data_IF_213782828712
#
_entry.id   IF_213782828712
#
_cell.length_a   1.000
_cell.length_b   1.000
_cell.length_c   1.000
_cell.angle_alpha   90.00
_cell.angle_beta   90.00
_cell.angle_gamma   90.00
#
_symmetry.space_group_name_H-M   'P 1'
#
loop_
_entity.id
_entity.type
_entity.pdbx_description
1 polymer ?
#
# COMPACT_ATOMS: atom_id res chain seq x y z
N UNK A 1 42.18 34.93 -58.11
CA UNK A 1 41.17 35.93 -57.14
C UNK A 1 39.98 35.02 -56.55
N UNK A 2 39.96 34.63 -58.19
CA UNK A 2 38.40 33.20 -57.79
C UNK A 2 38.62 31.95 -57.10
N UNK A 3 39.37 31.59 -56.80
CA UNK A 3 39.59 30.64 -55.39
C UNK A 3 39.30 30.91 -53.76
N UNK A 4 39.63 32.68 -54.13
CA UNK A 4 39.69 32.73 -52.43
C UNK A 4 37.91 33.34 -51.92
N UNK A 5 37.27 33.91 -52.72
CA UNK A 5 36.14 33.87 -53.22
C UNK A 5 34.69 32.45 -52.49
N UNK A 6 35.26 31.83 -53.73
CA UNK A 6 34.78 30.59 -53.49
C UNK A 6 34.80 29.94 -51.91
N UNK A 7 35.98 29.90 -51.61
CA UNK A 7 36.24 29.72 -50.10
C UNK A 7 35.96 29.94 -48.53
N UNK A 8 35.82 31.84 -49.17
CA UNK A 8 34.72 32.67 -48.15
C UNK A 8 33.35 32.21 -47.96
N UNK A 9 33.06 31.66 -49.16
CA UNK A 9 31.17 31.77 -49.42
C UNK A 9 30.91 30.40 -48.96
N UNK A 10 31.70 29.50 -49.27
CA UNK A 10 31.71 28.02 -48.21
C UNK A 10 31.40 28.04 -46.88
N UNK A 11 32.80 28.69 -46.18
CA UNK A 11 33.03 28.79 -45.07
C UNK A 11 31.26 29.85 -44.07
N UNK A 12 31.06 30.83 -44.96
CA UNK A 12 30.05 31.54 -44.75
C UNK A 12 28.31 30.63 -44.28
N UNK A 13 28.46 30.05 -45.10
CA UNK A 13 27.47 28.87 -45.54
C UNK A 13 27.41 27.81 -44.30
N UNK A 14 28.69 27.22 -43.90
CA UNK A 14 28.77 26.95 -43.01
C UNK A 14 28.56 26.95 -41.69
N UNK A 15 28.77 28.31 -41.63
CA UNK A 15 28.57 28.77 -39.97
C UNK A 15 27.04 29.24 -40.29
N UNK A 16 26.55 29.56 -40.94
CA UNK A 16 25.20 29.43 -41.49
C UNK A 16 24.12 28.31 -40.69
N UNK A 17 24.68 27.09 -41.27
CA UNK A 17 23.87 25.74 -41.26
C UNK A 17 24.47 25.73 -39.58
N UNK A 18 25.62 25.89 -39.35
CA UNK A 18 25.87 25.52 -38.01
C UNK A 18 24.81 26.68 -36.93
N UNK A 19 24.26 28.01 -37.11
CA UNK A 19 23.33 28.51 -36.36
C UNK A 19 22.25 27.77 -36.45
N UNK A 20 21.68 27.58 -37.59
CA UNK A 20 20.59 27.15 -37.83
C UNK A 20 20.04 26.27 -36.89
N UNK A 21 20.98 25.14 -36.90
CA UNK A 21 20.92 23.55 -36.17
C UNK A 21 21.24 24.33 -34.50
N UNK A 22 22.07 24.88 -34.41
CA UNK A 22 22.63 25.69 -32.78
C UNK A 22 21.37 26.08 -32.40
N UNK A 23 20.32 27.26 -33.25
CA UNK A 23 18.95 27.36 -32.96
C UNK A 23 17.97 26.60 -33.04
N UNK A 24 18.31 25.56 -33.48
CA UNK A 24 16.33 24.45 -33.70
C UNK A 24 17.21 23.38 -32.19
N UNK A 25 18.41 23.77 -31.93
CA UNK A 25 18.80 22.78 -30.48
C UNK A 25 17.99 23.82 -29.25
N UNK A 26 18.68 24.84 -29.48
CA UNK A 26 18.26 25.78 -28.55
C UNK A 26 16.65 25.94 -28.22
N UNK A 27 16.26 26.39 -29.03
CA UNK A 27 14.85 26.59 -29.70
C UNK A 27 14.00 24.87 -29.60
N UNK A 28 13.94 23.76 -29.51
CA UNK A 28 13.12 22.92 -28.58
C UNK A 28 12.30 23.64 -28.07
N UNK A 29 10.61 24.14 -28.55
CA UNK A 29 9.63 24.24 -27.79
C UNK A 29 10.00 23.56 -26.20
N UNK A 30 9.60 24.47 -25.38
CA UNK A 30 9.14 23.94 -24.23
C UNK A 30 7.61 22.80 -24.81
N UNK A 31 8.52 21.68 -24.30
CA UNK A 31 7.37 20.19 -24.14
C UNK A 31 6.92 20.08 -22.35
N UNK A 32 6.40 21.43 -22.56
CA UNK A 32 5.73 21.17 -21.21
C UNK A 32 5.61 19.46 -21.98
N UNK A 33 5.62 18.69 -20.61
CA UNK A 33 4.71 17.40 -20.53
C UNK A 33 3.08 17.75 -20.96
N UNK A 34 2.81 17.53 -21.75
CA UNK A 34 1.45 17.09 -21.93
C UNK A 34 1.80 15.72 -20.98
N UNK A 35 1.54 15.88 -19.89
CA UNK A 35 1.26 15.05 -18.48
C UNK A 35 0.28 14.52 -19.64
N UNK A 36 -0.07 12.84 -20.00
CA UNK A 36 -0.84 12.87 -20.37
C UNK A 36 -2.38 12.70 -19.16
N UNK A 37 -3.27 13.42 -19.68
CA UNK A 37 -4.35 13.46 -18.90
C UNK A 37 -4.73 12.39 -18.39
N UNK A 38 -4.02 11.35 -17.69
CA UNK A 38 -4.53 10.00 -17.38
C UNK A 38 -6.06 10.69 -16.73
N UNK A 39 -6.83 10.60 -17.17
CA UNK A 39 -7.95 10.64 -16.49
C UNK A 39 -7.90 9.99 -14.96
N UNK A 40 -7.73 10.73 -13.93
CA UNK A 40 -8.11 10.34 -12.58
C UNK A 40 -9.44 9.34 -12.83
N UNK A 41 -9.84 8.46 -11.83
CA UNK A 41 -10.79 7.43 -12.21
C UNK A 41 -11.60 8.29 -10.92
N UNK A 42 -13.09 8.27 -11.48
CA UNK A 42 -14.21 8.93 -10.45
C UNK A 42 -14.18 7.76 -9.72
N UNK A 43 -14.12 8.73 -8.58
CA UNK A 43 -13.98 8.24 -6.94
C UNK A 43 -15.54 8.81 -6.44
N UNK A 44 -16.57 7.71 -5.96
CA UNK A 44 -17.66 7.82 -5.17
C UNK A 44 -17.58 7.71 -4.02
N UNK A 45 -18.31 8.50 -3.26
CA UNK A 45 -18.52 8.10 -2.14
C UNK A 45 -19.51 7.21 -1.96
N UNK A 46 -19.34 6.11 -0.87
CA UNK A 46 -19.94 5.11 -0.08
C UNK A 46 -21.05 5.88 0.77
N UNK A 47 -20.34 6.13 1.99
CA UNK A 47 -20.27 6.29 3.24
C UNK A 47 -18.77 7.32 3.67
N UNK A 48 -19.43 8.14 4.62
CA UNK A 48 -18.33 9.10 5.10
C UNK A 48 -18.54 9.38 6.58
N UNK A 49 -17.70 9.06 7.76
CA UNK A 49 -18.15 9.31 8.83
C UNK A 49 -17.54 10.52 9.46
N UNK A 50 -15.97 10.41 9.38
CA UNK A 50 -15.31 11.04 9.98
C UNK A 50 -13.53 12.00 8.82
N UNK A 51 -13.13 12.90 8.91
CA UNK A 51 -11.86 12.67 8.51
C UNK A 51 -10.55 12.03 9.00
N UNK A 52 -11.26 11.56 9.91
CA UNK A 52 -9.84 10.69 11.13
C UNK A 52 -10.41 9.40 10.92
N UNK A 53 -10.84 8.55 9.81
CA UNK A 53 -11.31 7.29 10.13
C UNK A 53 -11.03 6.95 8.93
N UNK A 54 -10.57 5.43 8.84
CA UNK A 54 -10.05 4.51 8.14
C UNK A 54 -10.97 4.64 6.46
N UNK A 55 -10.14 4.53 5.70
CA UNK A 55 -10.46 5.43 4.35
C UNK A 55 -10.25 3.45 3.57
N UNK A 56 -11.45 3.11 3.25
CA UNK A 56 -11.46 2.04 2.44
C UNK A 56 -11.91 2.08 0.73
N UNK A 57 -11.26 1.61 -0.13
CA UNK A 57 -11.39 2.19 -1.30
C UNK A 57 -11.72 0.68 -2.41
N UNK A 58 -12.91 0.44 -2.30
CA UNK A 58 -13.63 -0.90 -3.15
C UNK A 58 -13.38 -0.81 -4.82
N UNK A 59 -12.71 -1.55 -5.25
CA UNK A 59 -12.55 -1.59 -6.84
C UNK A 59 -13.31 -2.57 -7.28
N UNK A 60 -14.89 -1.88 -7.59
CA UNK A 60 -16.24 -2.85 -7.96
C UNK A 60 -17.12 -1.85 -8.23
N UNK A 61 -18.58 -2.66 -8.00
CA UNK A 61 -19.87 -1.94 -8.30
C UNK A 61 -20.08 -1.66 -6.93
N UNK A 62 -21.03 -0.38 -7.06
CA UNK A 62 -21.20 0.39 -5.86
C UNK A 62 -21.94 -0.82 -4.84
N UNK A 63 -22.93 -1.85 -5.13
CA UNK A 63 -23.87 -3.25 -4.50
C UNK A 63 -22.91 -3.87 -3.80
N UNK A 64 -21.76 -4.37 -4.23
CA UNK A 64 -20.56 -5.20 -3.70
C UNK A 64 -19.43 -4.48 -2.97
N UNK A 65 -19.55 -3.48 -3.07
CA UNK A 65 -18.98 -2.49 -2.05
C UNK A 65 -19.65 -2.42 -1.09
N UNK A 66 -21.19 -1.51 -0.96
CA UNK A 66 -22.23 -2.13 0.03
C UNK A 66 -22.19 -3.16 0.65
N UNK A 67 -22.32 -4.07 0.11
CA UNK A 67 -22.72 -5.72 0.50
C UNK A 67 -21.13 -6.14 2.01
N UNK A 68 -20.01 -5.92 1.30
CA UNK A 68 -18.49 -6.23 2.36
C UNK A 68 -18.64 -4.64 3.32
N UNK A 69 -18.28 -3.63 2.82
CA UNK A 69 -18.74 -2.34 3.83
C UNK A 69 -19.71 -2.74 4.85
N UNK A 70 -21.15 -3.32 4.69
CA UNK A 70 -21.84 -3.65 5.51
C UNK A 70 -21.28 -4.62 6.69
N UNK A 71 -21.09 -5.63 5.96
CA UNK A 71 -20.12 -6.78 6.54
C UNK A 71 -19.25 -6.15 7.62
N UNK A 72 -18.52 -5.49 7.23
CA UNK A 72 -16.70 -5.63 8.11
C UNK A 72 -17.52 -4.19 9.24
N UNK A 73 -18.59 -3.47 9.04
CA UNK A 73 -19.07 -2.34 9.95
C UNK A 73 -19.62 -3.32 10.81
N UNK A 74 -19.98 -4.25 10.61
CA UNK A 74 -20.75 -5.34 11.59
C UNK A 74 -20.11 -6.05 13.10
N UNK A 75 -18.76 -6.34 12.25
CA UNK A 75 -17.95 -6.78 13.52
C UNK A 75 -16.92 -5.93 14.43
N UNK A 76 -16.29 -6.58 14.92
CA UNK A 76 -15.78 -5.32 16.76
C UNK A 76 -14.29 -5.53 15.75
N UNK A 77 -13.07 -4.57 16.00
CA UNK A 77 -13.89 -3.21 16.70
C UNK A 77 -14.00 -2.31 15.91
N UNK A 78 -14.41 -2.59 14.18
CA UNK A 78 -14.95 -1.77 13.53
C UNK A 78 -16.71 -1.33 13.41
N UNK A 79 -17.66 -2.25 14.35
CA UNK A 79 -18.61 -2.04 14.75
C UNK A 79 -18.86 -0.41 15.59
N UNK A 80 -17.77 -0.09 16.23
CA UNK A 80 -17.81 1.30 16.93
C UNK A 80 -16.27 2.24 16.62
N UNK A 81 -15.63 1.97 15.10
CA UNK A 81 -14.26 2.82 14.75
C UNK A 81 -15.50 3.22 13.59
N UNK A 82 -15.22 4.49 13.47
CA UNK A 82 -15.55 5.30 12.10
C UNK A 82 -14.49 4.93 10.56
N UNK A 83 -15.80 4.32 9.59
CA UNK A 83 -15.09 3.97 8.32
C UNK A 83 -15.61 5.23 7.05
N UNK A 84 -14.43 5.34 6.42
CA UNK A 84 -14.91 5.54 5.24
C UNK A 84 -14.99 5.12 3.98
N UNK A 85 -15.83 4.72 2.98
CA UNK A 85 -16.23 3.54 1.97
C UNK A 85 -16.43 4.63 1.30
N UNK A 86 -15.21 4.15 0.00
CA UNK A 86 -15.53 4.71 -1.51
C UNK A 86 -15.02 3.58 -2.26
N UNK A 87 -15.97 4.13 -3.79
CA UNK A 87 -15.42 3.07 -4.79
C UNK A 87 -15.46 3.64 -6.16
N UNK A 88 -14.81 2.65 -7.21
CA UNK A 88 -14.16 3.08 -7.82
C UNK A 88 -14.95 1.85 -9.14
N UNK A 89 -15.87 2.33 -9.94
CA UNK A 89 -16.80 1.42 -10.58
C UNK A 89 -16.21 1.22 -12.03
N UNK A 90 -15.30 2.37 -12.41
CA UNK A 90 -15.08 2.00 -13.85
C UNK A 90 -13.97 2.09 -14.36
N UNK A 91 -13.05 1.02 -13.55
CA UNK A 91 -11.57 0.59 -13.24
C UNK A 91 -11.30 -0.76 -12.86
N UNK A 92 -11.53 -1.86 -13.55
CA UNK A 92 -11.32 -3.71 -13.41
C UNK A 92 -9.88 -3.78 -13.45
N UNK A 93 -9.43 -3.86 -12.24
CA UNK A 93 -7.80 -4.06 -11.77
C UNK A 93 -7.35 -5.30 -12.53
N UNK A 94 -6.29 -5.16 -13.28
CA UNK A 94 -5.46 -6.72 -13.51
C UNK A 94 -4.91 -7.34 -12.24
N UNK A 95 -5.84 -8.31 -12.20
CA UNK A 95 -5.11 -9.38 -11.37
C UNK A 95 -4.13 -10.85 -11.94
N UNK A 96 -3.12 -11.26 -11.23
CA UNK A 96 -2.70 -12.38 -11.27
C UNK A 96 -3.01 -13.93 -10.23
N UNK A 97 -2.94 -14.94 -10.82
CA UNK A 97 -2.79 -15.97 -10.24
C UNK A 97 -1.43 -16.35 -9.52
N UNK A 98 -0.60 -15.52 -8.25
CA UNK A 98 -0.09 -15.89 -7.64
C UNK A 98 0.66 -17.30 -7.61
N UNK A 99 1.40 -18.34 -7.94
CA UNK A 99 1.78 -19.57 -7.49
C UNK A 99 0.66 -20.16 -8.42
N UNK A 100 -0.26 -19.55 -9.20
CA UNK A 100 -1.46 -20.65 -9.87
C UNK A 100 -2.59 -20.86 -8.70
N UNK A 101 -2.19 -20.21 -7.22
CA UNK A 101 -3.11 -20.46 -6.04
C UNK A 101 -4.02 -19.87 -5.86
N UNK A 102 -3.39 -18.32 -5.88
CA UNK A 102 -4.26 -17.43 -4.90
C UNK A 102 -4.17 -16.13 -6.06
N UNK A 103 -5.80 -15.14 -6.24
CA UNK A 103 -5.62 -13.96 -6.53
C UNK A 103 -5.07 -12.73 -5.68
N UNK A 104 -4.02 -12.31 -6.78
CA UNK A 104 -3.34 -11.09 -6.27
C UNK A 104 -3.57 -10.20 -7.55
N UNK A 105 -3.72 -8.98 -6.62
CA UNK A 105 -4.29 -7.53 -7.57
C UNK A 105 -3.29 -6.52 -7.37
N UNK A 106 -2.58 -6.38 -6.84
CA UNK A 106 -1.22 -5.33 -6.15
C UNK A 106 -0.53 -4.78 -7.49
N UNK A 107 -0.93 -3.74 -7.39
CA UNK A 107 0.07 -3.31 -9.00
C UNK A 107 0.21 -1.41 -8.73
N UNK A 108 1.29 -1.46 -9.50
CA UNK A 108 1.50 0.15 -9.39
C UNK A 108 0.45 0.69 -10.36
N UNK A 109 0.00 -0.10 -10.77
CA UNK A 109 -1.45 0.97 -11.83
C UNK A 109 -2.54 0.75 -11.27
N UNK A 110 -2.89 0.27 -10.37
CA UNK A 110 -3.86 0.23 -9.13
C UNK A 110 -3.71 0.94 -8.22
N UNK A 111 -2.58 0.98 -7.53
CA UNK A 111 -1.84 2.35 -6.35
C UNK A 111 -2.18 2.80 -7.23
N UNK A 112 -2.05 3.93 -8.18
CA UNK A 112 -2.11 4.90 -9.10
C UNK A 112 -3.91 5.26 -9.06
N UNK A 113 -4.14 4.24 -9.38
CA UNK A 113 -5.73 4.64 -9.54
C UNK A 113 -6.81 5.05 -8.76
N UNK A 114 -5.73 4.10 -7.04
CA UNK A 114 -6.40 4.26 -6.20
C UNK A 114 -6.18 5.99 -5.73
N UNK A 115 -5.24 6.70 -6.01
CA UNK A 115 -5.31 7.66 -5.58
C UNK A 115 -6.45 8.90 -6.02
N UNK A 116 -7.24 8.84 -6.35
CA UNK A 116 -8.42 9.45 -6.88
C UNK A 116 -9.29 9.15 -5.49
N UNK A 117 -9.03 8.60 -4.87
CA UNK A 117 -9.99 8.56 -3.53
C UNK A 117 -8.92 8.81 -2.31
N UNK A 118 -9.34 9.37 -0.88
CA UNK A 118 -8.70 9.19 0.28
C UNK A 118 -8.58 6.93 0.45
N UNK A 119 -7.04 6.45 0.61
CA UNK A 119 -7.02 5.16 0.23
C UNK A 119 -6.33 4.68 1.54
N UNK A 120 -6.50 4.29 2.55
CA UNK A 120 -5.69 3.89 3.57
C UNK A 120 -5.50 2.36 3.24
N UNK A 121 -6.77 1.52 2.78
CA UNK A 121 -6.75 0.18 2.51
C UNK A 121 -7.69 -0.02 0.89
N UNK A 122 -6.87 -0.83 0.13
CA UNK A 122 -7.69 -1.55 -1.44
C UNK A 122 -8.23 -2.68 -0.95
N UNK A 123 -9.66 -2.65 -1.45
CA UNK A 123 -9.92 -4.07 -1.81
C UNK A 123 -10.65 -3.97 -3.37
N UNK A 124 -10.30 -5.44 -3.71
CA UNK A 124 -10.48 -5.71 -5.31
C UNK A 124 -11.32 -7.10 -4.82
N UNK A 125 -12.70 -6.82 -5.68
CA UNK A 125 -13.58 -8.19 -5.01
C UNK A 125 -13.73 -8.71 -6.66
N UNK A 126 -13.03 -9.93 -6.90
CA UNK A 126 -12.85 -11.18 -7.93
C UNK A 126 -13.43 -11.87 -7.64
N UNK A 127 -14.03 -12.65 -8.50
CA UNK A 127 -14.85 -14.01 -8.73
C UNK A 127 -13.70 -15.08 -9.04
N UNK A 128 -13.62 -15.83 -8.79
CA UNK A 128 -12.85 -17.12 -9.22
C UNK A 128 -12.76 -18.30 -8.56
N UNK A 129 -12.75 -19.63 -8.96
CA UNK A 129 -13.02 -20.77 -8.79
C UNK A 129 -12.79 -21.02 -7.31
N UNK A 130 -13.78 -21.16 -6.59
CA UNK A 130 -13.76 -22.10 -5.09
C UNK A 130 -12.14 -22.41 -4.69
N UNK A 131 -11.27 -23.31 -5.58
CA UNK A 131 -9.78 -23.43 -5.44
C UNK A 131 -8.85 -22.49 -5.13
N UNK A 132 -9.36 -21.25 -5.45
CA UNK A 132 -8.40 -19.71 -5.40
C UNK A 132 -8.54 -19.30 -4.42
N UNK A 133 -7.48 -19.15 -3.56
CA UNK A 133 -7.39 -18.16 -2.50
C UNK A 133 -7.29 -17.10 -2.61
N UNK A 134 -8.04 -16.49 -1.41
CA UNK A 134 -7.68 -14.41 -1.36
C UNK A 134 -6.06 -14.20 -1.29
N UNK A 135 -5.98 -13.05 -1.16
CA UNK A 135 -4.65 -12.77 -0.51
C UNK A 135 -4.77 -10.88 0.09
N UNK A 136 -4.13 -11.17 0.95
CA UNK A 136 -3.42 -9.75 1.50
C UNK A 136 -2.39 -9.41 1.26
N UNK A 137 -1.66 -8.31 0.24
CA UNK A 137 -0.05 -7.85 0.61
C UNK A 137 0.04 -6.50 0.40
N UNK A 138 0.65 -5.79 1.15
CA UNK A 138 0.80 -4.47 1.56
C UNK A 138 -0.63 -3.81 2.32
N UNK A 139 -1.55 -3.15 1.45
CA UNK A 139 -2.55 -2.33 2.30
C UNK A 139 -3.43 -3.39 0.72
N UNK A 140 -3.12 -3.35 0.33
CA UNK A 140 -4.50 -4.52 -0.52
C UNK A 140 -4.37 -5.50 -0.72
N UNK A 141 -5.94 -5.86 -0.48
CA UNK A 141 -6.99 -6.97 -0.03
C UNK A 141 -7.66 -7.33 -1.70
N UNK A 142 -7.01 -8.75 -2.13
CA UNK A 142 -7.27 -9.49 -2.98
C UNK A 142 -8.61 -10.50 -2.30
N UNK A 143 -9.76 -10.16 -2.81
CA UNK A 143 -10.95 -11.20 -2.04
C UNK A 143 -11.61 -11.65 -3.46
N UNK A 144 -11.79 -12.96 -3.36
CA UNK A 144 -12.43 -13.94 -3.86
C UNK A 144 -13.83 -13.72 -3.54
N UNK A 145 -14.69 -13.50 -4.18
CA UNK A 145 -16.00 -13.72 -3.98
C UNK A 145 -17.31 -14.40 -3.91
N UNK A 146 -15.90 -15.72 -4.17
CA UNK A 146 -16.90 -17.09 -4.31
C UNK A 146 -16.57 -17.62 -2.67
N UNK A 147 -15.41 -17.29 -2.09
CA UNK A 147 -15.40 -17.48 -0.38
C UNK A 147 -16.64 -16.79 0.39
N UNK A 148 -16.43 -17.41 1.79
CA UNK A 148 -17.87 -16.48 2.66
C UNK A 148 -16.95 -14.74 3.28
N UNK A 149 -17.79 -14.12 3.65
CA UNK A 149 -17.77 -12.67 3.55
C UNK A 149 -16.33 -12.52 5.08
N UNK A 150 -16.41 -13.64 5.68
CA UNK A 150 -15.37 -13.49 6.41
C UNK A 150 -13.83 -13.60 6.36
N UNK A 151 -13.57 -13.86 5.28
CA UNK A 151 -12.41 -13.16 4.14
C UNK A 151 -11.87 -12.04 4.12
N UNK A 152 -13.06 -11.33 4.42
CA UNK A 152 -12.48 -9.89 4.52
C UNK A 152 -12.02 -9.54 5.80
N UNK A 153 -12.70 -9.34 6.54
CA UNK A 153 -12.32 -8.91 8.15
C UNK A 153 -10.79 -9.60 8.39
N UNK A 154 -10.77 -11.39 7.79
CA UNK A 154 -9.28 -11.90 8.19
C UNK A 154 -8.41 -11.55 7.41
N UNK A 155 -8.62 -10.70 6.43
CA UNK A 155 -7.11 -9.78 5.37
C UNK A 155 -6.78 -8.70 5.63
N UNK A 156 -8.10 -8.22 6.02
CA UNK A 156 -7.87 -6.48 6.22
C UNK A 156 -7.09 -6.77 7.96
N UNK A 157 -6.86 -8.17 8.66
CA UNK A 157 -6.16 -7.87 10.31
C UNK A 157 -4.91 -7.83 9.66
N UNK A 158 -4.76 -8.96 8.77
CA UNK A 158 -3.37 -8.83 8.19
C UNK A 158 -2.52 -7.58 7.77
N UNK A 159 -3.54 -6.81 6.90
CA UNK A 159 -3.07 -5.28 6.53
C UNK A 159 -2.99 -4.38 7.26
N UNK A 160 -3.87 -4.34 8.20
CA UNK A 160 -4.17 -3.16 9.42
C UNK A 160 -3.42 -3.44 10.46
N UNK A 161 -3.32 -4.32 10.98
CA UNK A 161 -2.84 -5.03 12.39
C UNK A 161 -1.47 -5.66 12.40
N UNK A 162 -1.17 -6.43 11.07
CA UNK A 162 -0.05 -7.94 11.47
C UNK A 162 -0.35 -8.93 12.16
N UNK A 163 -1.41 -8.96 11.88
CA UNK A 163 -2.23 -10.58 12.89
C UNK A 163 -1.66 -11.67 12.16
N UNK A 164 -1.57 -12.58 12.94
CA UNK A 164 -0.64 -14.17 12.18
C UNK A 164 -1.96 -15.12 11.96
N UNK A 165 -1.74 -16.14 11.49
CA UNK A 165 -2.48 -17.00 11.12
C UNK A 165 -2.34 -17.88 12.77
N UNK A 166 -3.46 -17.81 12.46
CA UNK A 166 -4.10 -18.74 14.68
C UNK A 166 -4.34 -20.43 14.29
N UNK A 167 -4.46 -20.34 12.53
CA UNK A 167 -4.19 -22.00 12.41
C UNK A 167 -3.13 -22.94 12.46
N UNK A 168 -3.35 -24.09 12.57
CA UNK A 168 -1.61 -24.99 12.47
C UNK A 168 -1.78 -26.23 11.60
N UNK A 169 -0.49 -25.81 10.94
CA UNK A 169 0.67 -25.51 11.23
C UNK A 169 0.45 -24.20 9.98
N UNK A 170 0.93 -23.05 10.06
CA UNK A 170 1.63 -22.34 9.31
C UNK A 170 2.65 -21.55 9.55
N UNK A 171 3.23 -20.95 8.77
CA UNK A 171 4.42 -20.03 9.21
C UNK A 171 3.68 -18.81 10.40
N UNK A 172 4.94 -18.33 10.92
CA UNK A 172 4.37 -17.31 12.09
C UNK A 172 5.69 -16.31 11.37
N UNK A 173 5.12 -15.04 11.15
CA UNK A 173 5.90 -13.64 10.82
C UNK A 173 6.63 -13.60 11.73
N UNK A 174 7.77 -12.61 11.79
CA UNK A 174 8.11 -11.97 13.01
C UNK A 174 7.32 -10.64 13.10
N UNK A 175 7.13 -9.89 14.25
CA UNK A 175 6.36 -9.00 14.88
C UNK A 175 4.92 -9.22 15.06
N UNK A 176 4.58 -10.06 15.52
CA UNK A 176 2.98 -10.45 15.40
C UNK A 176 3.30 -10.81 16.72
N UNK A 177 2.04 -10.10 17.33
CA UNK A 177 1.39 -10.00 18.68
C UNK A 177 0.58 -10.98 19.25
N UNK A 178 -0.40 -11.74 18.07
CA UNK A 178 -1.33 -12.30 18.32
C UNK A 178 -0.98 -14.62 18.73
N UNK A 179 -0.15 -14.34 18.67
CA UNK A 179 0.59 -15.75 18.40
C UNK A 179 1.65 -15.50 19.41
N UNK A 180 1.43 -15.92 20.76
CA UNK A 180 3.10 -16.13 21.61
C UNK A 180 3.38 -17.11 21.84
N UNK A 181 4.86 -17.32 22.88
CA UNK A 181 5.33 -18.22 23.22
C UNK A 181 4.66 -19.31 24.11
N UNK A 182 3.72 -18.11 25.41
CA UNK A 182 3.48 -18.38 26.69
C UNK A 182 1.95 -17.52 26.66
N UNK A 183 1.12 -18.01 27.46
CA UNK A 183 0.00 -17.46 27.66
C UNK A 183 0.52 -16.35 28.38
N UNK A 184 1.24 -16.31 29.41
CA UNK A 184 1.39 -14.64 30.12
C UNK A 184 1.99 -13.89 29.20
N UNK A 185 2.41 -13.79 28.20
CA UNK A 185 3.22 -12.74 26.98
C UNK A 185 1.81 -12.19 26.58
N UNK A 186 0.66 -12.50 26.27
CA UNK A 186 -0.54 -11.12 26.21
C UNK A 186 -0.41 -10.66 27.26
N UNK A 187 -0.35 -9.51 26.61
CA UNK A 187 -0.11 -7.90 27.07
C UNK A 187 -1.59 -7.01 28.04
N UNK A 188 -2.75 -7.88 27.91
CA UNK A 188 -3.92 -7.22 27.66
C UNK A 188 -4.98 -8.75 28.09
N UNK A 189 -6.00 -8.59 27.95
CA UNK A 189 -7.15 -9.34 28.40
C UNK A 189 -7.14 -10.63 27.13
N UNK A 190 -7.58 -11.59 27.39
CA UNK A 190 -7.87 -12.77 26.39
C UNK A 190 -9.00 -13.30 27.06
N UNK A 191 -9.78 -13.94 26.03
CA UNK A 191 -10.86 -14.95 26.09
C UNK A 191 -10.38 -16.63 26.48
N UNK A 192 -9.39 -16.57 26.01
CA UNK A 192 -8.91 -18.57 26.53
C UNK A 192 -7.13 -18.08 26.17
N UNK A 193 -6.61 -19.32 26.60
CA UNK A 193 -5.11 -19.65 26.25
C UNK A 193 -5.46 -20.77 25.29
N UNK A 194 -4.68 -20.75 24.33
CA UNK A 194 -5.07 -21.98 23.67
C UNK A 194 -4.40 -22.36 22.97
N UNK A 195 -3.44 -23.58 23.08
CA UNK A 195 -2.45 -24.36 22.21
C UNK A 195 -2.46 -23.94 20.68
N UNK A 196 -1.67 -24.25 19.99
CA UNK A 196 -1.54 -24.06 18.39
C UNK A 196 -2.05 -22.66 17.85
N UNK A 197 -0.89 -22.34 17.30
CA UNK A 197 -1.05 -20.55 16.70
C UNK A 197 0.14 -20.50 15.83
N UNK A 198 -0.46 -20.68 14.67
CA UNK A 198 0.69 -20.63 13.41
C UNK A 198 1.73 -21.97 13.61
N UNK A 199 2.22 -22.43 14.72
CA UNK A 199 3.23 -23.08 15.38
C UNK A 199 2.72 -24.21 16.66
N UNK A 200 2.61 -25.26 16.45
CA UNK A 200 1.88 -26.04 17.83
C UNK A 200 2.45 -25.48 18.86
N UNK A 201 3.38 -24.98 19.51
CA UNK A 201 4.16 -24.64 20.43
C UNK A 201 3.77 -23.38 21.03
N UNK A 202 2.80 -22.39 19.98
CA UNK A 202 2.70 -21.06 20.06
C UNK A 202 1.34 -21.28 21.03
N UNK A 203 0.35 -20.35 21.24
CA UNK A 203 -0.43 -19.98 21.99
C UNK A 203 -1.29 -18.89 21.47
N UNK A 204 -2.82 -18.99 21.31
CA UNK A 204 -3.83 -18.17 20.75
C UNK A 204 -4.41 -17.26 22.00
N UNK A 205 -5.62 -16.57 21.26
CA UNK A 205 -5.61 -15.83 22.57
C UNK A 205 -7.36 -16.01 22.81
N UNK A 206 -8.24 -17.21 21.98
CA UNK A 206 -9.59 -17.39 21.68
C UNK A 206 -9.29 -18.51 21.01
N UNK A 207 -10.22 -19.89 21.54
CA UNK A 207 -10.37 -21.30 20.73
C UNK A 207 -10.69 -20.74 19.03
N UNK A 208 -11.89 -20.24 18.66
CA UNK A 208 -12.13 -20.14 17.32
C UNK A 208 -12.62 -18.90 16.58
N UNK A 209 -11.01 -17.49 16.71
CA UNK A 209 -11.05 -16.51 16.16
C UNK A 209 -11.23 -16.06 14.60
N UNK A 210 -11.56 -15.07 13.90
CA UNK A 210 -11.14 -15.14 12.60
C UNK A 210 -9.89 -15.40 12.30
N UNK A 211 -8.86 -14.99 12.88
CA UNK A 211 -7.45 -14.87 12.60
C UNK A 211 -7.47 -16.73 12.20
N UNK A 212 -7.81 -17.70 12.91
CA UNK A 212 -8.20 -19.39 12.81
C UNK A 212 -8.98 -20.45 12.21
N UNK A 213 -10.20 -19.03 12.11
CA UNK A 213 -11.61 -19.90 11.22
C UNK A 213 -12.55 -18.83 10.16
N UNK A 214 -12.95 -19.08 8.93
CA UNK A 214 -13.71 -18.30 8.22
C UNK A 214 -14.96 -18.92 8.58
N UNK A 215 -15.69 -19.46 9.40
CA UNK A 215 -16.96 -19.74 10.37
C UNK A 215 -17.02 -18.59 11.75
N UNK A 216 -16.12 -18.28 11.67
CA UNK A 216 -16.61 -17.00 13.07
C UNK A 216 -16.49 -15.45 12.37
N UNK A 217 -16.95 -14.41 12.85
CA UNK A 217 -17.21 -12.95 12.83
C UNK A 217 -16.29 -12.51 13.99
N UNK A 218 -16.14 -12.83 15.14
CA UNK A 218 -15.26 -12.70 15.79
C UNK A 218 -13.57 -12.66 16.10
N UNK A 219 -12.88 -11.72 16.14
CA UNK A 219 -11.27 -11.85 16.20
C UNK A 219 -11.25 -12.26 17.91
N UNK A 220 -11.57 -12.12 18.68
CA UNK A 220 -11.40 -11.98 20.13
C UNK A 220 -10.86 -10.72 21.45
N UNK A 221 -10.72 -10.87 22.21
CA UNK A 221 -10.86 -9.48 22.62
C UNK A 221 -9.26 -9.08 22.57
N UNK A 222 -8.49 -10.02 22.63
CA UNK A 222 -6.99 -9.09 22.38
C UNK A 222 -6.87 -8.85 20.97
N UNK A 223 -7.28 -9.47 19.80
CA UNK A 223 -6.82 -9.22 18.73
C UNK A 223 -7.66 -8.28 18.18
N UNK A 224 -8.60 -8.18 18.67
CA UNK A 224 -9.72 -6.80 19.02
C UNK A 224 -8.93 -5.61 19.36
N UNK A 225 -8.34 -5.72 20.44
CA UNK A 225 -7.57 -4.28 21.04
C UNK A 225 -6.51 -4.34 20.14
N UNK A 226 -6.08 -5.06 20.00
CA UNK A 226 -4.41 -5.15 18.69
C UNK A 226 -4.70 -4.22 17.49
N UNK A 227 -6.08 -4.57 16.66
CA UNK A 227 -6.78 -3.56 15.98
C UNK A 227 -7.23 -2.39 16.38
N UNK A 228 -7.55 -2.27 17.69
CA UNK A 228 -8.04 -1.09 18.12
C UNK A 228 -7.29 -0.25 18.06
N UNK A 229 -6.34 -0.63 18.40
CA UNK A 229 -4.60 0.41 19.11
C UNK A 229 -3.82 1.02 17.34
N UNK A 230 -4.05 -0.27 16.67
CA UNK A 230 -3.75 0.14 15.11
C UNK A 230 -4.21 1.27 14.27
N UNK A 231 -5.97 1.44 14.75
CA UNK A 231 -6.94 2.01 14.18
C UNK A 231 -6.47 3.42 15.26
N UNK A 232 -6.07 3.05 16.38
CA UNK A 232 -5.89 4.67 16.67
C UNK A 232 -4.72 5.83 17.10
N UNK A 233 -3.77 4.56 16.22
CA UNK A 233 -2.48 5.36 15.66
C UNK A 233 -2.73 5.51 14.51
N UNK A 234 -2.89 5.16 13.59
CA UNK A 234 -3.35 5.65 12.11
C UNK A 234 -3.86 7.05 12.34
N UNK A 235 -5.22 7.02 12.91
CA UNK A 235 -5.89 8.31 13.10
C UNK A 235 -5.46 9.61 13.75
N UNK A 236 -4.62 9.40 14.77
CA UNK A 236 -3.73 10.20 15.43
C UNK A 236 -2.52 11.00 14.54
N UNK A 237 -1.87 10.24 13.67
CA UNK A 237 -0.88 10.47 13.18
C UNK A 237 -1.43 11.37 11.91
N UNK A 238 -2.47 11.96 11.72
CA UNK A 238 -2.79 13.16 10.74
C UNK A 238 -2.92 14.40 11.32
N UNK A 239 -2.25 15.23 10.91
CA UNK A 239 -2.11 16.75 11.32
C UNK A 239 -3.15 17.38 12.13
N UNK A 240 -4.13 17.69 12.65
CA UNK A 240 -5.42 18.29 13.28
C UNK A 240 -4.47 19.72 12.67
N UNK A 241 -5.01 20.22 11.44
CA UNK A 241 -4.80 21.72 11.13
C UNK A 241 -6.30 21.90 11.57
N UNK A 242 -6.87 23.01 11.99
CA UNK A 242 -7.80 22.88 13.24
C UNK A 242 -9.39 23.96 12.29
N UNK A 243 -9.41 23.08 10.75
CA UNK A 243 -10.31 23.67 9.95
C UNK A 243 -10.93 22.51 9.17
N UNK A 244 -11.94 21.50 10.20
CA UNK A 244 -12.88 20.35 9.33
C UNK A 244 -13.37 20.81 8.14
N UNK A 245 -12.83 21.24 7.21
CA UNK A 245 -13.18 21.24 5.97
C UNK A 245 -12.93 19.89 5.14
N UNK A 246 -13.25 19.08 4.30
CA UNK A 246 -13.37 18.24 3.41
C UNK A 246 -12.23 18.28 2.54
N UNK A 247 -10.69 17.65 2.88
CA UNK A 247 -9.27 18.17 2.44
C UNK A 247 -9.80 17.20 0.99
N UNK A 248 -9.58 18.08 -0.53
CA UNK A 248 -9.84 17.41 -1.49
C UNK A 248 -8.25 17.41 -1.48
N UNK A 249 -7.47 15.84 -1.71
CA UNK A 249 -6.57 15.73 -1.62
C UNK A 249 -6.04 15.50 -3.22
N UNK A 250 -7.23 15.07 -3.84
CA UNK A 250 -6.97 15.07 -5.47
C UNK A 250 -5.56 16.22 -5.85
N UNK A 251 -5.53 17.02 -5.34
CA UNK A 251 -4.11 18.41 -5.80
C UNK A 251 -3.03 18.33 -5.16
N UNK A 252 -2.92 17.49 -4.34
CA UNK A 252 -1.51 17.09 -3.56
C UNK A 252 -0.90 16.08 -4.39
N UNK A 253 0.18 16.34 -4.61
CA UNK A 253 1.45 15.41 -4.61
C UNK A 253 1.67 14.62 -3.55
N UNK A 254 2.19 13.53 -4.18
CA UNK A 254 3.11 12.48 -3.57
C UNK A 254 4.03 11.71 -4.00
N UNK A 255 5.08 11.42 -3.65
CA UNK A 255 6.15 10.74 -3.78
C UNK A 255 5.34 8.90 -4.23
N UNK A 256 6.48 8.68 -5.03
CA UNK A 256 5.96 6.89 -5.61
C UNK A 256 7.31 6.27 -5.56
N UNK A 257 7.40 5.66 -4.94
CA UNK A 257 8.50 4.96 -4.50
C UNK A 257 8.67 3.13 -4.91
N UNK A 258 9.23 2.74 -6.11
CA UNK A 258 9.39 1.41 -6.03
C UNK A 258 10.75 0.62 -6.18
N UNK A 259 10.22 -0.31 -5.28
CA UNK A 259 11.45 -0.89 -5.09
C UNK A 259 11.42 -2.64 -4.85
N UNK A 260 12.58 -2.88 -4.64
CA UNK A 260 12.38 -4.86 -4.42
C UNK A 260 13.50 -5.00 -2.77
N UNK A 261 12.70 -5.95 -2.35
CA UNK A 261 13.63 -6.68 -1.45
C UNK A 261 13.94 -7.79 -1.50
N UNK A 262 15.60 -8.06 -1.47
CA UNK A 262 16.09 -9.13 -1.28
C UNK A 262 16.40 -9.77 -0.43
N UNK A 263 15.58 -10.76 -0.11
CA UNK A 263 15.53 -11.54 1.50
C UNK A 263 16.87 -11.98 1.89
N UNK A 264 17.44 -12.91 1.00
CA UNK A 264 18.85 -13.39 0.83
C UNK A 264 20.14 -12.01 1.15
N UNK A 265 19.48 -11.52 0.93
CA UNK A 265 21.07 -10.30 1.13
C UNK A 265 20.18 -9.17 2.41
N UNK A 266 19.14 -9.15 2.81
CA UNK A 266 18.73 -8.22 3.64
C UNK A 266 18.75 -7.03 2.47
N UNK A 267 18.77 -6.73 1.35
CA UNK A 267 19.12 -5.31 0.97
C UNK A 267 17.24 -4.69 0.29
N UNK A 268 17.31 -3.62 -0.08
CA UNK A 268 16.24 -2.88 -1.05
C UNK A 268 17.02 -2.25 -1.94
N UNK A 269 16.36 -2.37 -2.81
CA UNK A 269 17.26 -2.14 -4.37
C UNK A 269 15.59 -0.99 -4.94
N UNK A 270 16.09 0.46 -5.03
CA UNK A 270 15.11 1.24 -5.61
C UNK A 270 15.55 1.14 -6.93
N UNK A 271 14.50 0.74 -7.72
CA UNK A 271 13.85 0.79 -8.83
C UNK A 271 13.15 2.04 -9.52
N UNK A 272 12.55 2.92 -9.25
CA UNK A 272 12.12 4.13 -10.36
C UNK A 272 11.68 4.94 -8.75
N UNK A 273 11.63 6.18 -8.88
CA UNK A 273 10.93 7.48 -8.06
C UNK A 273 10.35 8.13 -9.18
N UNK A 274 8.81 8.35 -8.97
CA UNK A 274 7.77 9.60 -9.43
C UNK A 274 7.53 10.35 -8.56
N UNK A 275 7.37 11.58 -9.13
CA UNK A 275 6.10 12.56 -8.27
C UNK A 275 4.82 12.19 -8.76
N UNK A 276 3.77 11.78 -8.06
CA UNK A 276 2.27 11.65 -8.57
C UNK A 276 0.93 12.42 -8.06
N UNK A 277 0.03 12.72 -8.72
CA UNK A 277 -1.07 13.59 -8.16
C UNK A 277 -1.90 12.94 -7.65
N UNK A 278 -2.67 13.42 -6.63
CA UNK A 278 -3.38 12.47 -6.06
C UNK A 278 -3.07 12.32 -4.32
N UNK A 279 -4.32 11.16 -3.87
CA UNK A 279 -4.16 11.10 -2.48
C UNK A 279 -3.14 10.21 -2.08
N UNK A 280 -2.62 9.90 -1.12
CA UNK A 280 -1.00 9.60 -0.58
C UNK A 280 -1.64 8.26 0.22
N UNK A 281 -2.67 8.01 1.09
CA UNK A 281 -3.56 6.90 1.66
C UNK A 281 -2.42 5.97 2.33
N UNK A 282 -2.29 5.37 3.20
CA UNK A 282 -1.99 4.27 3.90
C UNK A 282 -0.57 3.45 2.97
N UNK A 283 0.11 2.42 3.16
CA UNK A 283 1.11 1.68 2.92
C UNK A 283 0.63 -0.34 3.51
N UNK A 284 -0.14 -0.38 4.30
CA UNK A 284 -0.63 -1.19 5.32
C UNK A 284 0.39 -1.08 7.29
N UNK A 285 0.86 -2.38 7.11
CA UNK A 285 1.62 -2.10 8.48
C UNK A 285 2.37 -3.80 8.48
N UNK A 286 3.54 -3.51 9.14
CA UNK A 286 4.27 -4.47 8.90
C UNK A 286 5.48 -4.20 9.78
N UNK A 287 6.66 -5.16 9.10
CA UNK A 287 8.11 -5.35 10.24
C UNK A 287 9.04 -4.75 9.03
N UNK A 288 8.73 -3.75 7.73
CA UNK A 288 9.51 -2.40 7.43
C UNK A 288 8.89 -0.88 8.07
N UNK A 289 9.94 -0.36 8.27
CA UNK A 289 9.65 1.21 8.74
C UNK A 289 10.62 2.22 7.58
N UNK A 290 9.60 2.74 6.76
CA UNK A 290 10.65 4.06 6.72
C UNK A 290 10.29 5.82 7.54
N UNK A 291 10.98 6.39 7.13
CA UNK A 291 11.07 7.44 7.82
C UNK A 291 12.03 8.86 7.69
N UNK A 292 10.67 10.01 6.93
CA UNK A 292 10.83 11.20 6.29
C UNK A 292 12.19 12.29 7.56
N UNK A 293 13.04 12.23 6.66
CA UNK A 293 13.68 13.40 7.19
C UNK A 293 13.96 15.11 6.62
N UNK A 294 13.73 15.71 7.20
CA UNK A 294 14.18 17.45 6.79
C UNK A 294 15.76 17.61 6.36
N UNK A 295 15.64 19.05 6.35
CA UNK A 295 17.48 19.15 5.66
C UNK A 295 18.31 19.16 7.09
N UNK A 296 17.61 19.49 8.33
CA UNK A 296 18.28 19.50 9.36
C UNK A 296 18.91 18.25 10.14
N UNK A 297 17.86 16.86 9.30
CA UNK A 297 18.22 15.66 9.57
C UNK A 297 17.39 15.30 11.33
N UNK A 298 15.95 16.65 11.27
CA UNK A 298 14.88 15.65 12.12
C UNK A 298 13.45 15.45 11.10
N UNK A 299 13.23 14.02 12.30
CA UNK A 299 11.86 12.96 11.26
C UNK A 299 10.90 13.80 10.88
N UNK A 300 10.32 13.65 10.02
CA UNK A 300 9.13 14.23 9.80
C UNK A 300 7.80 13.71 9.80
N UNK A 301 8.12 11.99 9.10
CA UNK A 301 7.27 11.07 8.99
C UNK A 301 7.66 9.82 8.84
N UNK A 302 7.41 8.66 10.06
CA UNK A 302 7.58 7.46 9.97
C UNK A 302 6.16 6.65 10.21
N UNK A 303 6.54 5.40 9.08
CA UNK A 303 5.16 4.43 9.13
C UNK A 303 5.70 3.09 8.99
N UNK A 304 5.08 2.25 9.54
CA UNK A 304 5.97 1.34 9.48
C UNK A 304 5.20 0.29 7.92
N UNK A 305 5.21 -0.93 7.38
CA UNK A 305 4.85 -1.53 6.56
C UNK A 305 5.21 -2.85 5.90
N UNK A 306 4.20 -3.63 5.35
CA UNK A 306 5.02 -5.17 4.97
C UNK A 306 4.87 -5.49 3.66
N UNK A 307 6.49 -5.26 3.47
CA UNK A 307 7.10 -5.33 1.69
C UNK A 307 7.13 -6.89 1.78
N UNK A 308 7.27 -7.78 2.61
CA UNK A 308 8.01 -9.23 2.61
C UNK A 308 7.04 -10.36 1.97
N UNK A 309 5.71 -10.02 2.97
CA UNK A 309 4.68 -11.35 2.92
C UNK A 309 3.28 -11.15 2.29
N UNK A 310 3.47 -12.14 1.40
CA UNK A 310 1.44 -11.89 0.95
C UNK A 310 1.14 -13.30 1.83
N UNK A 311 0.08 -12.82 2.42
CA UNK A 311 -0.76 -13.83 2.97
C UNK A 311 -1.74 -14.59 1.79
N UNK A 312 -1.95 -15.81 2.19
CA UNK A 312 -3.00 -16.41 0.99
C UNK A 312 -3.89 -17.45 1.94
N UNK A 313 -5.22 -17.37 1.71
CA UNK A 313 -6.63 -18.24 2.32
C UNK A 313 -7.65 -18.35 1.85
N UNK A 314 -7.74 -19.40 1.67
CA UNK A 314 -8.89 -20.21 1.61
C UNK A 314 -9.82 -20.94 3.06
N UNK A 315 -11.43 -20.79 2.75
CA UNK A 315 -11.87 -21.69 3.51
C UNK A 315 -11.78 -23.15 3.51
N UNK A 316 -11.40 -23.62 4.67
CA UNK A 316 -10.93 -25.35 4.78
C UNK A 316 -12.53 -25.90 5.46
N UNK A 317 -12.17 -27.24 5.72
CA UNK A 317 -13.66 -27.78 6.65
C UNK A 317 -13.63 -27.71 7.60
N UNK A 318 -12.37 -27.14 8.73
CA UNK A 318 -12.07 -26.66 10.03
C UNK A 318 -11.92 -25.64 10.21
N UNK A 319 -10.91 -25.72 9.83
CA UNK A 319 -9.19 -24.56 9.70
C UNK A 319 -9.78 -23.97 8.66
N UNK A 320 -8.89 -22.77 8.16
CA UNK A 320 -8.10 -21.97 6.79
C UNK A 320 -7.36 -22.82 6.39
N UNK A 321 -7.32 -22.73 5.29
CA UNK A 321 -6.60 -23.49 4.23
C UNK A 321 -5.35 -22.40 4.13
N UNK A 322 -4.69 -21.91 4.10
CA UNK A 322 -3.71 -20.24 3.88
C UNK A 322 -2.04 -20.76 3.71
N UNK A 323 -1.26 -20.26 2.86
CA UNK A 323 0.09 -20.02 3.22
C UNK A 323 0.46 -18.35 2.99
N UNK A 324 1.71 -18.18 4.08
CA UNK A 324 2.33 -17.08 3.88
C UNK A 324 3.58 -17.08 2.95
N UNK A 325 4.00 -16.16 1.83
CA UNK A 325 5.10 -16.26 0.93
C UNK A 325 5.41 -15.39 0.75
N UNK A 326 6.99 -15.11 0.85
CA UNK A 326 8.06 -14.26 0.61
C UNK A 326 7.55 -13.47 -1.09
N UNK A 327 7.20 -12.45 -0.78
CA UNK A 327 7.16 -11.55 -2.25
C UNK A 327 8.43 -11.62 -2.79
N UNK A 328 8.35 -11.94 -4.22
CA UNK A 328 10.09 -12.08 -5.22
C UNK A 328 9.90 -11.09 -6.73
N UNK A 329 8.11 -9.82 -6.37
CA UNK A 329 7.77 -8.70 -6.63
C UNK A 329 8.53 -7.68 -6.20
N UNK A 330 8.23 -6.41 -6.97
CA UNK A 330 8.67 -4.58 -6.39
C UNK A 330 7.86 -4.62 -5.03
N UNK A 331 7.66 -3.55 -4.35
CA UNK A 331 6.74 -2.99 -3.33
C UNK A 331 6.88 -1.50 -3.51
N UNK A 332 5.66 -1.00 -3.39
CA UNK A 332 5.17 0.26 -4.05
C UNK A 332 5.10 1.29 -2.77
N UNK A 333 5.95 1.88 -2.32
CA UNK A 333 5.36 3.17 -1.24
C UNK A 333 5.02 4.24 -1.64
N UNK A 334 4.05 4.66 -1.32
CA UNK A 334 3.32 6.21 -1.58
C UNK A 334 3.70 7.02 -0.16
N UNK A 335 4.39 8.16 -0.30
CA UNK A 335 4.53 8.92 0.96
C UNK A 335 4.60 10.33 0.48
N UNK A 336 3.99 11.09 1.28
CA UNK A 336 3.53 12.58 1.52
C UNK A 336 4.42 13.14 0.75
N UNK A 337 4.13 13.98 -0.12
CA UNK A 337 5.43 15.00 -0.21
C UNK A 337 5.13 16.46 0.23
N UNK A 338 6.16 16.13 1.41
CA UNK A 338 5.93 17.36 2.45
C UNK A 338 7.49 18.28 2.16
N UNK A 339 7.29 19.10 2.15
CA UNK A 339 8.41 20.61 1.72
C UNK A 339 9.68 20.08 2.46
N UNK A 340 10.69 20.57 2.00
CA UNK A 340 12.17 20.32 2.41
C UNK A 340 12.57 18.83 2.95
N UNK A 341 11.56 18.03 2.66
CA UNK A 341 12.50 16.81 2.53
C UNK A 341 13.54 16.69 1.61
N UNK A 342 14.60 16.04 2.58
CA UNK A 342 15.49 15.56 2.08
C UNK A 342 16.26 14.80 1.59
N UNK A 343 15.53 13.72 3.00
CA UNK A 343 15.85 12.05 2.59
C UNK A 343 14.70 11.52 2.76
N UNK A 344 14.54 10.05 2.58
CA UNK A 344 13.82 9.06 3.31
C UNK A 344 14.54 7.68 3.44
N UNK A 345 14.74 7.03 4.79
CA UNK A 345 15.57 6.08 5.33
C UNK A 345 14.25 4.93 5.06
N UNK A 346 14.62 3.52 4.45
CA UNK A 346 13.77 2.53 4.55
C UNK A 346 14.27 1.64 5.33
N UNK A 347 13.91 1.46 6.57
CA UNK A 347 15.12 0.32 7.76
C UNK A 347 13.76 -1.50 7.86
N UNK A 348 14.69 -2.42 7.91
CA UNK A 348 14.16 -3.49 8.34
C UNK A 348 15.43 -4.23 8.46
N UNK A 349 14.88 -4.57 10.11
CA UNK A 349 16.01 -5.17 10.80
C UNK A 349 16.96 -4.21 10.93
N UNK A 350 18.25 -4.90 11.61
CA UNK A 350 19.28 -3.85 11.49
C UNK A 350 20.11 -2.49 10.13
N UNK A 351 19.83 -3.20 8.97
CA UNK A 351 19.47 -2.12 7.69
C UNK A 351 18.76 -1.10 7.13
N UNK A 352 19.40 -0.61 6.99
CA UNK A 352 19.04 0.99 6.63
C UNK A 352 19.23 1.03 5.27
N UNK A 353 18.59 1.32 3.87
CA UNK A 353 18.37 2.15 2.94
C UNK A 353 18.42 3.60 2.64
N UNK A 354 19.02 4.56 2.50
CA UNK A 354 18.79 5.93 2.22
C UNK A 354 18.56 6.38 1.09
N UNK A 355 17.74 7.15 1.01
CA UNK A 355 17.19 7.36 -0.36
C UNK A 355 17.32 9.21 -0.35
N UNK A 356 17.96 9.03 -1.40
CA UNK A 356 17.91 11.13 -1.59
C UNK A 356 16.93 11.20 -2.15
N UNK A 357 15.62 12.31 -1.63
CA UNK A 357 14.30 13.19 -2.20
C UNK A 357 14.66 14.08 -2.83
N UNK A 358 16.15 14.65 -2.84
CA UNK A 358 16.43 16.05 -3.61
C UNK A 358 16.19 15.54 -4.96
N UNK A 359 15.53 16.23 -5.94
CA UNK A 359 15.84 16.29 -7.51
C UNK A 359 14.81 14.97 -7.67
N UNK A 360 13.80 14.19 -7.10
CA UNK A 360 12.92 13.62 -7.63
C UNK A 360 11.64 14.49 -8.51
N UNK A 361 11.91 14.55 -9.65
CA UNK A 361 10.57 15.13 -10.61
C UNK A 361 11.13 16.48 -10.95
N UNK A 362 12.93 16.91 -10.54
CA UNK A 362 13.29 17.79 -11.08
C UNK A 362 14.01 17.89 -12.12
N UNK A 363 13.40 18.21 -13.42
CA UNK A 363 14.42 18.10 -14.92
C UNK A 363 15.97 18.33 -14.59
N UNK A 364 16.97 17.82 -15.21
CA UNK A 364 18.18 18.04 -15.02
C UNK A 364 17.98 19.21 -15.78
N UNK A 365 18.79 20.72 -15.31
CA UNK A 365 19.22 22.08 -15.99
C UNK A 365 20.27 21.77 -17.09
N UNK A 366 19.89 21.59 -18.25
CA UNK A 366 21.02 21.72 -19.67
C UNK A 366 21.93 22.54 -19.15
N UNK A 367 23.24 22.46 -18.65
CA UNK A 367 24.22 24.02 -18.23
C UNK A 367 24.61 23.83 -20.06
#
# INVERSE_FOLDING_TARGET
MQNKTYILLILSFLILIGSAIAFLIITEPEILPSSPSETIEECQNLAYSSPNAINLVFFSEKADAQKYSDYIAGIKPFDKNPLNIYYIPTYIPKCELYKEIAVLCYSKELIKKASSCPNDYLIVLKEEPSSIRSSAYMNVLSINTRHPKSVFPHEIAHALANLAEEYTPANLPSGQKNCVSSCNKFETEINACELGCSKDSYYRSIDRGIMRTLSSNEYGIYDENLIQERIISQVSSSPITGNAIYENCLDKNYYLIEAVYISQQNEIQVQSQTIELGCVGSNGYGNFNYTLYDNNGMPLDSKSFNAELIFTDAPGEIEIEGEIYENDGPFILKISAIPDVKKLEISHKEKITEINMRGIGARPCRI
#
